data_IF_033152919021
#
_entry.id   IF_033152919021
#
_cell.length_a   1.000
_cell.length_b   1.000
_cell.length_c   1.000
_cell.angle_alpha   90.00
_cell.angle_beta   90.00
_cell.angle_gamma   90.00
#
_symmetry.space_group_name_H-M   'P 1'
#
loop_
_entity.id
_entity.type
_entity.pdbx_description
1 polymer ?
#
# COMPACT_ATOMS: atom_id res chain seq x y z
N UNK A 1 15.81 -8.54 6.12
CA UNK A 1 15.52 -8.11 7.75
C UNK A 1 14.28 -9.22 7.87
N UNK A 2 14.06 -10.62 8.26
CA UNK A 2 13.56 -12.16 8.04
C UNK A 2 13.08 -12.39 8.71
N UNK A 3 11.96 -11.58 9.68
CA UNK A 3 10.99 -11.33 10.96
C UNK A 3 9.78 -11.07 10.63
N UNK A 4 9.02 -12.73 10.20
CA UNK A 4 7.67 -12.67 9.58
C UNK A 4 6.31 -12.40 10.24
N UNK A 5 6.91 -10.92 10.75
CA UNK A 5 5.63 -9.88 11.40
C UNK A 5 5.00 -9.37 10.44
N UNK A 6 4.22 -9.55 10.51
CA UNK A 6 2.92 -8.85 9.68
C UNK A 6 2.34 -8.04 10.57
N UNK A 7 2.78 -6.85 9.93
CA UNK A 7 1.90 -5.25 10.75
C UNK A 7 2.54 -4.35 9.77
N UNK A 8 1.41 -3.14 9.93
CA UNK A 8 1.35 -1.76 9.15
C UNK A 8 1.15 -1.07 9.65
N UNK A 9 1.64 0.18 9.41
CA UNK A 9 1.20 1.29 9.95
C UNK A 9 0.48 2.74 8.52
N UNK A 10 -0.48 3.32 8.89
CA UNK A 10 -0.88 3.69 8.26
C UNK A 10 -1.50 5.03 8.85
N UNK A 11 -0.62 6.35 8.61
CA UNK A 11 -1.37 7.78 8.90
C UNK A 11 -1.75 8.61 7.99
N UNK A 12 -2.60 8.94 7.97
CA UNK A 12 -3.22 9.90 7.15
C UNK A 12 -3.30 11.46 7.26
N UNK A 13 -3.33 11.49 9.21
CA UNK A 13 -3.54 13.01 9.59
C UNK A 13 -2.05 13.85 9.09
N UNK A 14 -2.62 14.99 9.31
CA UNK A 14 -1.74 16.25 9.22
C UNK A 14 -0.87 16.41 10.61
N UNK A 15 0.18 16.79 10.29
CA UNK A 15 1.18 16.57 11.31
C UNK A 15 0.80 17.10 13.04
N UNK A 16 0.23 17.94 13.22
CA UNK A 16 -0.79 18.60 13.87
C UNK A 16 -1.77 17.67 14.79
N UNK A 17 -2.71 16.25 13.98
CA UNK A 17 -3.41 15.80 13.63
C UNK A 17 -2.76 14.36 13.85
N UNK A 18 -1.69 13.98 13.98
CA UNK A 18 -2.01 12.08 13.79
C UNK A 18 -2.74 11.35 14.33
N UNK A 19 -3.18 10.33 13.18
CA UNK A 19 -3.86 9.01 14.29
C UNK A 19 -3.21 8.11 13.61
N UNK A 20 -2.27 7.40 13.92
CA UNK A 20 -1.54 6.45 13.09
C UNK A 20 -2.52 5.05 13.78
N UNK A 21 -3.14 4.76 12.34
CA UNK A 21 -3.92 3.15 12.99
C UNK A 21 -2.95 2.20 12.33
N UNK A 22 -2.50 1.22 13.13
CA UNK A 22 -1.16 -0.01 13.43
C UNK A 22 -2.22 -1.49 13.82
N UNK A 23 -1.46 -1.93 12.62
CA UNK A 23 -2.94 -3.37 12.02
C UNK A 23 -1.56 -4.34 12.20
N UNK A 24 -1.88 -5.38 13.23
CA UNK A 24 -1.21 -6.48 13.57
C UNK A 24 -1.99 -7.50 12.30
N UNK A 25 -1.37 -8.40 11.53
CA UNK A 25 -1.63 -9.59 10.54
C UNK A 25 -3.11 -8.91 10.20
N UNK A 26 -3.27 -7.70 9.33
CA UNK A 26 -3.99 -7.16 8.21
C UNK A 26 -4.62 -8.01 7.11
N UNK A 27 -5.99 -8.00 7.31
CA UNK A 27 -6.39 -9.12 6.04
C UNK A 27 -7.71 -8.29 5.19
N UNK A 28 -7.94 -7.86 4.16
CA UNK A 28 -8.79 -7.39 3.65
C UNK A 28 -10.09 -8.77 3.44
N UNK A 29 -11.40 -8.76 3.93
CA UNK A 29 -11.99 -9.88 4.25
C UNK A 29 -14.05 -9.32 3.32
N UNK A 30 -13.53 -8.41 2.66
CA UNK A 30 -14.63 -7.82 1.82
C UNK A 30 -14.28 -6.86 0.61
N UNK A 31 -14.32 -6.81 0.01
CA UNK A 31 -14.28 -5.71 -1.59
C UNK A 31 -15.76 -5.67 -1.75
N UNK A 32 -15.76 -4.12 -2.26
CA UNK A 32 -16.65 -3.58 -3.19
C UNK A 32 -16.66 -3.87 -4.91
N UNK A 33 -17.59 -3.74 -5.37
CA UNK A 33 -17.23 -4.12 -7.17
C UNK A 33 -16.86 -2.98 -7.42
N UNK A 34 -17.24 -1.62 -7.22
CA UNK A 34 -16.67 -0.41 -7.62
C UNK A 34 -15.62 -0.14 -7.43
N UNK A 35 -14.53 0.30 -8.65
CA UNK A 35 -13.31 0.31 -8.93
C UNK A 35 -12.91 1.67 -8.56
N UNK A 36 -11.96 2.02 -8.20
CA UNK A 36 -11.37 3.60 -8.11
C UNK A 36 -9.88 3.45 -8.81
N UNK A 37 -9.07 4.89 -9.33
CA UNK A 37 -7.91 4.51 -10.25
C UNK A 37 -7.44 5.24 -9.38
N UNK A 38 -6.08 5.41 -8.68
CA UNK A 38 -5.97 6.83 -8.38
C UNK A 38 -3.76 6.55 -8.07
N UNK A 39 -3.66 7.48 -8.17
CA UNK A 39 -1.83 7.54 -8.08
C UNK A 39 -1.43 7.14 -7.39
N UNK A 40 -0.79 5.97 -7.40
CA UNK A 40 0.45 5.50 -6.20
C UNK A 40 1.68 5.34 -6.36
N UNK A 41 2.76 6.01 -4.81
CA UNK A 41 3.63 5.84 -5.17
C UNK A 41 4.30 4.72 -4.01
N UNK A 42 5.49 4.37 -4.30
CA UNK A 42 5.68 3.60 -3.07
C UNK A 42 7.53 4.32 -2.79
N UNK A 43 7.87 3.76 -1.14
CA UNK A 43 9.28 4.11 -0.58
C UNK A 43 10.08 2.82 -1.28
N UNK A 44 10.03 1.84 -1.65
CA UNK A 44 10.59 0.40 -2.03
C UNK A 44 10.83 0.90 -3.69
N UNK A 45 10.03 1.97 -4.15
CA UNK A 45 10.04 2.41 -5.59
C UNK A 45 10.27 4.27 -5.47
N UNK A 46 11.33 4.83 -5.04
CA UNK A 46 11.33 6.19 -5.29
C UNK A 46 11.18 7.31 -6.23
N UNK A 47 10.82 8.18 -6.04
CA UNK A 47 10.52 9.19 -7.64
C UNK A 47 9.50 8.60 -8.85
N UNK A 48 8.68 6.84 -8.50
CA UNK A 48 8.26 6.71 -9.09
C UNK A 48 6.23 6.99 -8.97
N UNK A 49 5.25 7.34 -10.00
CA UNK A 49 4.22 7.23 -9.84
C UNK A 49 3.49 6.32 -10.59
N UNK A 50 2.69 5.71 -10.37
CA UNK A 50 1.30 5.66 -11.53
C UNK A 50 -0.08 4.96 -11.15
N UNK A 51 -0.99 5.72 -11.70
CA UNK A 51 -2.60 4.75 -11.43
C UNK A 51 -2.75 3.49 -11.47
N UNK A 52 -3.16 3.43 -10.91
CA UNK A 52 -3.77 1.94 -10.16
C UNK A 52 -5.17 1.63 -10.19
N UNK A 53 -5.83 1.03 -10.36
CA UNK A 53 -7.31 0.63 -9.59
C UNK A 53 -7.38 -0.35 -9.03
N UNK A 54 -7.62 -0.17 -7.71
CA UNK A 54 -8.02 -1.11 -6.97
C UNK A 54 -9.69 -0.82 -6.23
N UNK A 55 -10.38 -1.70 -5.54
CA UNK A 55 -11.76 -2.05 -5.27
C UNK A 55 -11.70 -0.41 -4.21
N UNK A 56 -12.87 0.77 -4.23
CA UNK A 56 -12.94 1.58 -3.62
C UNK A 56 -12.84 1.78 -2.02
N UNK A 57 -13.78 0.67 -1.95
CA UNK A 57 -13.88 0.16 -0.58
C UNK A 57 -13.99 -1.46 -0.42
N UNK A 58 -13.33 -1.09 0.70
CA UNK A 58 -13.05 -2.73 1.62
C UNK A 58 -13.68 -2.70 2.68
N UNK A 59 -13.53 -4.12 3.48
CA UNK A 59 -13.96 -4.28 4.93
C UNK A 59 -12.40 -4.78 5.26
N UNK A 60 -12.16 -4.68 6.42
CA UNK A 60 -10.28 -4.96 6.65
C UNK A 60 -10.36 -5.57 8.03
N UNK A 61 -9.81 -6.51 8.47
CA UNK A 61 -10.12 -7.56 9.66
C UNK A 61 -8.61 -7.42 10.27
N UNK A 62 -8.21 -7.26 11.41
CA UNK A 62 -6.91 -6.59 12.04
C UNK A 62 -6.69 -7.09 12.94
N UNK A 63 -5.53 -7.17 13.93
CA UNK A 63 -5.37 -7.33 15.49
C UNK A 63 -4.43 -6.08 16.24
N UNK A 64 -5.26 -5.30 16.66
CA UNK A 64 -5.06 -4.33 17.48
C UNK A 64 -3.33 -4.57 18.49
N UNK A 65 -2.93 -3.72 18.64
CA UNK A 65 -1.57 -3.90 19.57
C UNK A 65 -1.74 -4.36 21.01
N UNK A 66 -3.24 -4.55 21.44
CA UNK A 66 -3.54 -5.23 22.86
C UNK A 66 -3.78 -7.18 22.19
N UNK A 67 -4.38 -6.92 20.63
CA UNK A 67 -4.69 -8.43 20.73
C UNK A 67 -5.83 -8.63 20.37
N UNK A 68 -6.91 -7.43 20.41
CA UNK A 68 -8.08 -7.72 20.34
C UNK A 68 -8.28 -7.88 18.68
N UNK A 69 -9.32 -8.24 18.34
CA UNK A 69 -9.63 -8.65 16.68
C UNK A 69 -10.40 -7.21 16.33
N UNK A 70 -10.34 -6.28 15.16
CA UNK A 70 -10.92 -5.19 14.91
C UNK A 70 -11.12 -5.49 13.41
N UNK A 71 -12.58 -5.17 12.94
CA UNK A 71 -12.93 -4.63 12.09
C UNK A 71 -13.36 -3.02 11.16
N UNK A 72 -13.14 -3.18 10.17
CA UNK A 72 -13.53 -1.45 9.80
C UNK A 72 -13.68 -1.91 8.17
N UNK A 73 -14.61 -0.96 7.70
CA UNK A 73 -15.06 -0.99 6.77
C UNK A 73 -14.11 1.03 6.21
N UNK A 74 -13.32 0.73 4.95
CA UNK A 74 -12.91 1.99 4.71
C UNK A 74 -12.94 2.31 3.33
N UNK A 75 -12.82 3.48 2.86
CA UNK A 75 -12.93 3.88 1.37
C UNK A 75 -11.83 4.73 1.25
N UNK A 76 -11.77 5.25 0.11
CA UNK A 76 -11.40 6.72 -0.45
C UNK A 76 -9.71 5.85 -0.16
N UNK A 77 -9.24 7.47 -0.22
CA UNK A 77 -7.49 7.15 0.07
C UNK A 77 -6.94 6.15 1.36
N UNK A 78 -8.31 6.26 2.12
CA UNK A 78 -7.31 4.90 3.63
C UNK A 78 -7.69 3.64 2.81
N UNK A 79 -8.68 3.42 2.16
CA UNK A 79 -8.90 2.00 1.59
C UNK A 79 -7.37 1.39 0.64
N UNK A 80 -7.26 2.66 -0.06
CA UNK A 80 -5.71 2.35 -1.24
C UNK A 80 -4.54 2.43 -0.41
N UNK A 81 -4.35 3.13 0.71
CA UNK A 81 -3.24 2.92 1.48
C UNK A 81 -3.44 1.37 1.67
N UNK A 82 -4.48 1.32 3.06
CA UNK A 82 -4.19 -0.01 3.76
C UNK A 82 -4.39 -0.84 2.62
N UNK A 83 -4.57 -1.29 1.16
CA UNK A 83 -4.63 -2.03 0.30
C UNK A 83 -3.21 -2.45 -0.27
N UNK A 84 -2.56 -1.18 -0.28
CA UNK A 84 -0.90 -1.28 -0.97
C UNK A 84 -0.18 -1.42 0.41
N UNK A 85 -0.35 -1.44 1.50
CA UNK A 85 0.50 -1.83 2.49
C UNK A 85 0.28 -3.44 2.95
N UNK A 86 -1.19 -3.80 2.64
CA UNK A 86 -1.11 -4.80 2.76
C UNK A 86 -0.70 -6.30 1.63
N UNK A 87 0.05 -5.38 0.19
CA UNK A 87 0.47 -5.90 -0.60
C UNK A 87 1.61 -5.71 -0.37
N UNK A 88 1.91 -5.28 0.37
CA UNK A 88 3.45 -5.48 0.55
C UNK A 88 3.81 -6.77 1.59
N UNK A 89 2.92 -7.07 2.50
CA UNK A 89 2.97 -7.88 3.40
C UNK A 89 2.67 -9.33 2.32
N UNK A 90 2.12 -9.39 1.45
CA UNK A 90 2.12 -10.65 -0.32
C UNK A 90 3.56 -10.26 -0.86
N UNK A 91 4.54 -9.35 -0.80
CA UNK A 91 5.37 -9.03 -1.46
C UNK A 91 5.20 -8.64 -2.88
N UNK A 92 3.87 -7.87 -3.13
CA UNK A 92 3.60 -7.13 -4.31
C UNK A 92 3.39 -5.86 -4.27
N UNK A 93 4.32 -5.14 -4.90
CA UNK A 93 4.41 -4.15 -5.26
C UNK A 93 3.40 -3.00 -6.08
N UNK A 94 3.19 -1.63 -6.00
CA UNK A 94 1.82 -1.30 -7.09
C UNK A 94 2.41 -1.81 -9.17
N UNK A 95 3.60 -1.53 -8.89
CA UNK A 95 4.09 -1.50 -9.84
C UNK A 95 3.93 -2.79 -10.82
N UNK A 96 3.15 -4.34 -10.15
CA UNK A 96 2.97 -5.36 -10.36
C UNK A 96 1.68 -5.23 -10.76
N UNK A 97 0.78 -4.93 -10.59
CA UNK A 97 -0.27 -4.02 -11.09
C UNK A 97 -0.93 -3.38 -12.50
N UNK A 98 0.42 -3.02 -12.77
CA UNK A 98 0.65 -2.07 -13.78
C UNK A 98 0.89 -3.19 -14.95
N UNK A 99 0.06 -2.80 -15.93
CA UNK A 99 0.81 -3.39 -17.69
C UNK A 99 2.35 -3.75 -17.47
N UNK A 100 2.53 -4.66 -18.11
CA UNK A 100 3.82 -5.04 -18.53
C UNK A 100 4.95 -4.10 -18.97
N UNK A 101 4.53 -3.32 -20.13
CA UNK A 101 5.07 -1.82 -20.43
C UNK A 101 5.16 -1.12 -19.70
N UNK A 102 3.81 -0.66 -19.10
CA UNK A 102 4.40 0.47 -18.23
C UNK A 102 5.10 -0.21 -17.12
N UNK A 103 5.33 -1.27 -15.76
CA UNK A 103 6.14 -1.75 -15.40
C UNK A 103 7.52 -1.98 -15.74
N UNK A 104 7.95 -1.95 -16.74
CA UNK A 104 9.36 -2.15 -17.39
C UNK A 104 9.54 -0.76 -17.95
N UNK A 105 9.29 0.27 -17.97
CA UNK A 105 9.34 1.75 -18.22
C UNK A 105 9.69 2.09 -17.33
N UNK A 106 9.12 1.65 -15.75
CA UNK A 106 8.92 2.24 -14.49
C UNK A 106 10.14 1.81 -13.44
N UNK A 107 10.66 0.73 -13.89
CA UNK A 107 11.94 0.14 -13.24
C UNK A 107 13.30 0.59 -14.31
N UNK A 108 12.76 0.44 -15.60
CA UNK A 108 13.92 1.03 -16.49
C UNK A 108 14.31 2.33 -15.97
N UNK A 109 13.66 3.59 -15.62
CA UNK A 109 13.75 5.04 -15.18
C UNK A 109 14.36 4.46 -13.58
N UNK A 110 14.16 3.71 -12.84
CA UNK A 110 14.44 3.64 -11.78
C UNK A 110 16.07 2.88 -11.70
N UNK A 111 16.16 2.54 -12.51
CA UNK A 111 17.68 1.79 -12.65
C UNK A 111 18.54 2.42 -13.33
N UNK A 112 17.91 3.62 -13.96
CA UNK A 112 18.55 4.84 -14.11
C UNK A 112 19.06 5.99 -12.90
N UNK A 113 17.68 6.10 -12.40
CA UNK A 113 18.03 6.76 -10.90
C UNK A 113 19.02 6.82 -10.09
N UNK A 114 19.15 5.34 -9.84
CA UNK A 114 20.45 4.76 -9.05
C UNK A 114 21.44 4.75 -9.32
N UNK A 115 21.73 4.55 -10.66
CA UNK A 115 23.10 4.99 -11.61
C UNK A 115 23.72 6.13 -11.32
N UNK A 116 22.88 7.15 -11.37
CA UNK A 116 22.98 8.66 -11.16
C UNK A 116 23.44 9.54 -9.59
N UNK A 117 22.58 8.77 -8.75
CA UNK A 117 23.18 8.62 -7.71
C UNK A 117 24.40 8.37 -6.59
N UNK A 118 24.86 7.09 -7.91
CA UNK A 118 25.83 6.08 -7.23
C UNK A 118 27.28 6.42 -7.77
N UNK A 119 27.17 7.92 -8.68
CA UNK A 119 28.50 8.63 -9.09
C UNK A 119 28.53 10.22 -8.85
#
# INVERSE_FOLDING_TARGET
MGIGLRFVIVDLGEPEAREPMIMINPKVIAEAETLAAREEGCLSLPNQYAEVTRPEQVRVQWQSVNGDVLERDVDGLLATCIQHEIDHLEGVLFADHLSTLRRNMLLRRLAKEQKLKRK
#
